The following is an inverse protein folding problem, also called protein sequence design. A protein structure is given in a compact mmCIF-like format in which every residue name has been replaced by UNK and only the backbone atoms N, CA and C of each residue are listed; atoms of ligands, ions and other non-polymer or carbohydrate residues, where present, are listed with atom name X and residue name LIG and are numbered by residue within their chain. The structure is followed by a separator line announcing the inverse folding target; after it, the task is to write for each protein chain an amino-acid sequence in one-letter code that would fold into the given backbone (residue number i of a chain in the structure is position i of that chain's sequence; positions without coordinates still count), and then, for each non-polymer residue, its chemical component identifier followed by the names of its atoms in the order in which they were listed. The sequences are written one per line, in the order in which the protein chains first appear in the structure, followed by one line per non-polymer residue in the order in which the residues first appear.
data_IF_482509733226
#
_entry.id   IF_482509733226
#
_cell.length_a   1.000
_cell.length_b   1.000
_cell.length_c   1.000
_cell.angle_alpha   90.00
_cell.angle_beta   90.00
_cell.angle_gamma   90.00
#
_symmetry.space_group_name_H-M   'P 1'
#
loop_
_entity.id
_entity.type
_entity.pdbx_description
1 polymer ?
#
# COMPACT_ATOMS: atom_id res chain seq x y z
N UNK A 1 -12.92 -4.19 39.35
CA UNK A 1 -14.07 -4.17 39.79
C UNK A 1 -14.99 -6.09 39.29
N UNK A 2 -15.08 -6.84 40.07
CA UNK A 2 -15.67 -7.50 40.45
C UNK A 2 -16.75 -7.88 39.42
N UNK A 3 -16.46 -9.04 38.50
CA UNK A 3 -17.73 -9.46 37.61
C UNK A 3 -18.38 -10.35 38.08
N UNK A 4 -19.89 -9.68 37.83
CA UNK A 4 -21.44 -10.36 38.63
C UNK A 4 -21.20 -11.58 37.85
N UNK A 5 -21.48 -12.92 38.51
CA UNK A 5 -21.19 -14.51 38.11
C UNK A 5 -22.61 -14.46 36.53
N UNK A 6 -21.96 -14.93 35.83
CA UNK A 6 -22.69 -14.98 34.65
C UNK A 6 -24.25 -15.92 34.49
N UNK A 7 -25.08 -15.62 34.03
CA UNK A 7 -26.25 -16.45 33.90
C UNK A 7 -26.26 -17.20 33.03
N UNK A 8 -27.09 -18.49 33.03
CA UNK A 8 -26.97 -19.61 32.29
C UNK A 8 -27.01 -19.49 31.02
N UNK A 9 -28.34 -18.31 30.47
CA UNK A 9 -28.06 -17.85 29.23
C UNK A 9 -27.01 -17.35 28.90
N UNK A 10 -26.25 -16.41 29.55
CA UNK A 10 -25.35 -15.96 29.00
C UNK A 10 -23.76 -17.19 28.73
N UNK A 11 -23.97 -17.89 29.61
CA UNK A 11 -22.54 -19.17 29.76
C UNK A 11 -23.09 -19.99 28.00
N UNK A 12 -24.24 -19.95 27.98
CA UNK A 12 -24.74 -21.20 27.28
C UNK A 12 -24.13 -20.07 25.64
N UNK A 13 -24.50 -18.62 25.16
CA UNK A 13 -24.57 -17.70 24.14
C UNK A 13 -22.52 -17.64 23.77
N UNK A 14 -22.22 -17.90 24.93
CA UNK A 14 -20.46 -17.60 24.91
C UNK A 14 -19.95 -19.05 24.82
N UNK A 15 -20.51 -20.09 25.14
CA UNK A 15 -20.53 -21.38 24.46
C UNK A 15 -20.81 -21.22 23.25
N UNK A 16 -21.51 -21.15 22.78
CA UNK A 16 -21.94 -20.80 21.01
C UNK A 16 -21.11 -20.11 20.23
N UNK A 17 -20.75 -19.11 21.01
CA UNK A 17 -19.53 -17.94 20.30
C UNK A 17 -18.54 -18.84 20.05
N UNK A 18 -17.88 -19.19 21.06
CA UNK A 18 -16.43 -20.31 21.18
C UNK A 18 -16.88 -21.16 20.30
N UNK A 19 -17.78 -21.91 19.85
CA UNK A 19 -17.82 -22.77 19.38
C UNK A 19 -17.63 -22.26 17.84
N UNK A 20 -18.60 -21.61 17.56
CA UNK A 20 -18.70 -20.81 16.01
C UNK A 20 -17.31 -19.96 15.42
N UNK A 21 -16.55 -20.06 16.41
CA UNK A 21 -15.18 -18.91 16.64
C UNK A 21 -13.91 -20.17 16.00
N UNK A 22 -14.35 -21.41 16.42
CA UNK A 22 -13.85 -22.74 16.25
C UNK A 22 -13.66 -23.18 14.74
N UNK A 23 -15.19 -22.75 14.48
CA UNK A 23 -16.02 -23.60 13.29
C UNK A 23 -15.04 -22.62 11.98
N UNK A 24 -15.13 -21.31 12.10
CA UNK A 24 -14.51 -20.32 11.28
C UNK A 24 -12.90 -20.70 11.04
N UNK A 25 -12.63 -21.53 11.84
CA UNK A 25 -10.83 -21.51 11.70
C UNK A 25 -9.72 -21.21 12.79
N UNK A 26 -10.79 -20.62 13.68
CA UNK A 26 -9.91 -20.05 14.78
C UNK A 26 -8.90 -20.94 16.09
N UNK A 27 -7.82 -20.50 16.21
CA UNK A 27 -7.32 -21.42 17.26
C UNK A 27 -7.79 -21.41 18.53
N UNK A 28 -8.12 -22.23 19.05
CA UNK A 28 -8.90 -22.47 20.80
C UNK A 28 -8.08 -21.29 21.50
N UNK A 29 -6.85 -21.29 21.78
CA UNK A 29 -6.25 -20.63 22.52
C UNK A 29 -6.33 -19.09 22.17
N UNK A 30 -6.81 -18.70 21.22
CA UNK A 30 -6.89 -17.72 21.13
C UNK A 30 -8.58 -16.95 20.99
N UNK A 31 -9.49 -18.21 21.37
CA UNK A 31 -10.84 -17.74 21.15
C UNK A 31 -11.16 -16.73 22.63
N UNK A 32 -10.52 -17.02 23.53
CA UNK A 32 -10.29 -16.09 24.84
C UNK A 32 -10.50 -14.39 24.71
N UNK A 33 -9.53 -14.18 23.40
CA UNK A 33 -9.30 -12.57 22.88
C UNK A 33 -10.51 -12.35 22.30
N UNK A 34 -11.06 -13.05 21.28
CA UNK A 34 -12.04 -12.80 20.79
C UNK A 34 -13.35 -12.37 21.67
N UNK A 35 -13.56 -13.38 22.85
CA UNK A 35 -14.82 -13.00 23.65
C UNK A 35 -14.90 -11.80 24.24
N UNK A 36 -13.12 -11.58 24.85
CA UNK A 36 -12.55 -10.08 25.48
C UNK A 36 -13.07 -8.85 24.22
N UNK A 37 -12.78 -8.95 23.10
CA UNK A 37 -13.26 -8.31 21.76
C UNK A 37 -15.19 -7.93 21.99
N UNK A 38 -15.76 -8.88 22.03
CA UNK A 38 -17.39 -9.11 21.56
C UNK A 38 -18.01 -8.45 23.21
N UNK A 39 -17.07 -8.83 24.29
CA UNK A 39 -17.28 -8.01 25.50
C UNK A 39 -17.24 -6.42 25.66
N UNK A 40 -16.24 -6.09 25.04
CA UNK A 40 -15.35 -4.71 25.14
C UNK A 40 -16.95 -3.82 23.68
N UNK A 41 -16.86 -4.29 23.00
CA UNK A 41 -17.88 -4.01 21.76
C UNK A 41 -19.16 -4.32 22.46
N UNK A 42 -20.31 -5.15 23.26
CA UNK A 42 -21.25 -4.65 23.84
C UNK A 42 -21.24 -3.52 25.55
N UNK A 43 -20.06 -3.35 25.88
CA UNK A 43 -19.82 -2.45 26.84
C UNK A 43 -19.85 -1.46 26.28
N UNK A 44 -19.68 -1.12 24.76
CA UNK A 44 -19.91 0.47 24.44
C UNK A 44 -21.08 0.84 24.28
N UNK A 45 -21.89 0.36 24.09
CA UNK A 45 -23.10 -0.11 24.35
C UNK A 45 -23.90 -0.21 25.04
N UNK A 46 -23.76 0.56 26.55
CA UNK A 46 -24.38 0.10 28.12
C UNK A 46 -25.82 0.16 28.18
N UNK A 47 -26.44 0.27 27.28
CA UNK A 47 -27.94 0.64 27.19
C UNK A 47 -28.85 0.43 26.24
N UNK A 48 -28.50 -0.28 25.05
CA UNK A 48 -28.79 -1.06 24.01
C UNK A 48 -28.41 -2.24 23.96
N UNK A 49 -29.78 -2.60 23.58
CA UNK A 49 -29.49 -4.48 22.89
C UNK A 49 -28.54 -4.53 21.47
N UNK A 50 -27.71 -5.68 21.39
CA UNK A 50 -27.21 -5.83 20.30
C UNK A 50 -27.99 -6.21 19.02
N UNK A 51 -29.22 -6.64 19.31
CA UNK A 51 -30.43 -6.41 18.14
C UNK A 51 -30.53 -5.42 17.86
N UNK A 52 -30.98 -4.38 18.53
CA UNK A 52 -30.95 -2.68 18.21
C UNK A 52 -30.46 -1.85 17.80
N UNK A 53 -29.06 -2.69 17.47
CA UNK A 53 -27.54 -1.69 17.08
C UNK A 53 -27.84 -1.74 15.24
N UNK A 54 -27.57 -0.77 14.73
CA UNK A 54 -27.89 -0.39 13.65
C UNK A 54 -26.12 -0.83 12.04
N UNK A 55 -26.12 -0.94 11.35
CA UNK A 55 -24.80 -0.64 10.52
C UNK A 55 -23.90 0.61 10.97
N UNK A 56 -24.67 1.62 11.04
CA UNK A 56 -23.78 2.86 11.42
C UNK A 56 -23.18 3.06 12.95
N UNK A 57 -23.54 2.24 13.71
CA UNK A 57 -23.14 2.01 14.94
C UNK A 57 -22.09 1.19 14.88
N UNK A 58 -22.19 0.03 14.42
CA UNK A 58 -21.23 -0.56 14.01
C UNK A 58 -19.54 -0.23 13.38
N UNK A 59 -20.22 0.83 13.00
CA UNK A 59 -19.61 1.70 11.65
C UNK A 59 -18.52 2.82 12.49
N UNK A 60 -19.27 3.27 13.25
CA UNK A 60 -18.75 4.20 13.85
C UNK A 60 -18.00 3.71 15.02
N UNK A 61 -17.79 2.46 15.45
CA UNK A 61 -17.34 1.64 16.66
C UNK A 61 -16.06 1.52 16.18
N UNK A 62 -16.32 0.82 14.82
CA UNK A 62 -15.07 0.27 14.42
C UNK A 62 -14.05 1.28 13.60
N UNK A 63 -14.45 2.62 13.16
CA UNK A 63 -13.90 4.06 13.15
C UNK A 63 -13.10 4.34 14.21
N UNK A 64 -13.53 4.58 15.26
CA UNK A 64 -13.43 5.12 16.81
C UNK A 64 -11.62 4.16 16.91
N UNK A 65 -12.26 2.78 16.78
CA UNK A 65 -11.14 1.72 17.10
C UNK A 65 -9.93 1.92 16.02
N UNK A 66 -10.32 2.40 14.88
CA UNK A 66 -9.21 1.98 13.84
C UNK A 66 -8.12 3.44 13.82
N UNK A 67 -8.74 4.81 14.70
CA UNK A 67 -7.83 5.90 14.88
C UNK A 67 -6.92 5.69 16.29
N UNK A 68 -7.41 4.32 17.18
CA UNK A 68 -6.28 4.27 18.46
C UNK A 68 -4.80 3.54 18.14
N UNK A 69 -3.76 4.21 18.00
CA UNK A 69 -2.54 4.28 18.43
C UNK A 69 -1.67 3.21 18.58
N UNK A 70 -2.76 2.80 19.83
CA UNK A 70 -2.35 1.45 20.80
C UNK A 70 -2.94 0.00 19.84
N UNK A 71 -3.71 -0.22 19.25
CA UNK A 71 -4.22 -1.32 18.38
C UNK A 71 -3.49 -1.57 17.21
N UNK A 72 -2.40 -3.00 17.23
CA UNK A 72 -2.35 -3.47 16.35
C UNK A 72 -3.10 -3.93 15.13
N UNK A 73 -2.72 -3.79 13.58
CA UNK A 73 -3.63 -4.35 12.46
C UNK A 73 -4.45 -5.77 12.95
N UNK A 74 -3.69 -6.45 13.25
CA UNK A 74 -3.71 -7.86 13.39
C UNK A 74 -5.16 -8.14 14.70
N UNK A 75 -5.04 -7.32 15.88
CA UNK A 75 -5.58 -7.11 16.89
C UNK A 75 -7.34 -6.14 16.09
N UNK A 76 -7.08 -4.91 15.48
CA UNK A 76 -8.50 -4.56 15.18
C UNK A 76 -9.03 -5.81 13.99
N UNK A 77 -8.69 -6.59 12.82
CA UNK A 77 -9.10 -7.84 12.61
C UNK A 77 -9.86 -8.38 13.35
N UNK A 78 -9.01 -8.78 14.32
CA UNK A 78 -9.55 -9.93 15.39
C UNK A 78 -10.64 -9.40 15.70
N UNK A 79 -11.53 -7.81 16.23
CA UNK A 79 -12.23 -7.23 16.71
C UNK A 79 -13.35 -7.24 15.39
N UNK A 80 -13.10 -7.15 14.02
CA UNK A 80 -13.64 -7.17 13.10
C UNK A 80 -14.49 -8.63 12.82
N UNK A 81 -13.76 -9.39 12.96
CA UNK A 81 -14.32 -10.87 13.17
C UNK A 81 -15.07 -10.87 14.23
N UNK A 82 -14.86 -10.60 15.62
CA UNK A 82 -15.06 -11.40 16.98
C UNK A 82 -16.81 -10.65 16.80
N UNK A 83 -16.55 -8.93 15.42
CA UNK A 83 -18.49 -8.55 16.37
C UNK A 83 -18.98 -9.14 14.88
N UNK A 84 -18.59 -9.42 13.64
CA UNK A 84 -19.20 -10.19 12.71
C UNK A 84 -19.68 -11.67 13.10
N UNK A 85 -18.88 -12.44 14.23
CA UNK A 85 -19.59 -13.53 14.55
C UNK A 85 -20.88 -13.43 15.58
N UNK A 86 -20.02 -12.16 16.41
CA UNK A 86 -21.43 -11.93 17.25
C UNK A 86 -23.23 -11.29 16.77
N UNK A 87 -22.81 -11.08 15.67
CA UNK A 87 -23.82 -10.73 14.52
C UNK A 87 -24.38 -11.89 13.90
N UNK A 88 -24.26 -12.38 13.24
CA UNK A 88 -24.35 -13.66 13.00
C UNK A 88 -25.07 -14.44 14.04
N UNK A 89 -25.38 -14.44 15.48
CA UNK A 89 -25.31 -15.49 16.57
C UNK A 89 -26.69 -14.66 16.74
N UNK A 90 -26.53 -13.05 16.72
CA UNK A 90 -27.65 -12.25 16.70
C UNK A 90 -28.97 -12.64 15.93
N UNK A 91 -28.32 -13.19 14.41
CA UNK A 91 -29.42 -13.36 13.44
C UNK A 91 -30.17 -11.36 12.80
N UNK A 92 -29.43 -10.88 12.64
CA UNK A 92 -29.67 -9.33 12.48
C UNK A 92 -29.35 -9.69 10.67
N UNK A 93 -30.60 -9.32 10.34
CA UNK A 93 -30.58 -9.38 8.42
C UNK A 93 -29.65 -8.80 7.89
N UNK A 94 -29.45 -7.33 8.56
CA UNK A 94 -28.48 -5.87 7.83
C UNK A 94 -26.99 -6.40 7.78
N UNK A 95 -26.47 -8.04 9.36
CA UNK A 95 -25.08 -8.21 9.03
C UNK A 95 -24.67 -9.02 8.23
N UNK A 96 -25.43 -9.80 7.20
CA UNK A 96 -25.06 -10.69 5.76
C UNK A 96 -24.53 -9.29 4.83
N UNK A 97 -25.43 -7.80 4.78
CA UNK A 97 -25.08 -7.09 3.39
C UNK A 97 -24.13 -6.24 3.79
N UNK A 98 -23.40 -6.20 5.21
CA UNK A 98 -22.82 -5.44 5.83
C UNK A 98 -21.44 -5.69 5.29
N UNK A 99 -20.71 -4.61 4.78
CA UNK A 99 -18.99 -4.91 4.18
C UNK A 99 -17.92 -5.16 4.93
N UNK A 100 -17.97 -6.16 5.40
CA UNK A 100 -17.11 -7.11 6.46
C UNK A 100 -15.55 -6.74 5.82
N UNK A 101 -15.66 -7.02 4.73
CA UNK A 101 -14.16 -7.17 3.91
C UNK A 101 -13.78 -5.91 3.72
N UNK A 102 -14.63 -4.41 3.45
CA UNK A 102 -13.73 -2.97 3.59
C UNK A 102 -13.21 -2.72 5.37
N UNK A 103 -14.05 -3.59 6.13
CA UNK A 103 -13.53 -3.13 7.61
C UNK A 103 -11.90 -4.17 7.87
N UNK A 104 -11.97 -5.36 7.02
CA UNK A 104 -10.86 -5.94 7.50
C UNK A 104 -9.71 -5.24 6.27
N UNK A 105 -9.65 -5.13 5.17
CA UNK A 105 -8.79 -4.42 4.68
C UNK A 105 -8.33 -3.02 5.18
N UNK A 106 -9.27 -2.35 6.08
CA UNK A 106 -9.08 -1.04 6.75
C UNK A 106 -8.16 -1.14 7.51
N UNK A 107 -8.09 -2.29 8.24
CA UNK A 107 -7.12 -2.66 9.40
C UNK A 107 -5.67 -2.91 8.88
N UNK A 108 -5.30 -2.81 7.58
CA UNK A 108 -3.83 -2.61 7.26
C UNK A 108 -3.27 -1.18 7.46
N UNK A 109 -2.31 -1.20 7.78
CA UNK A 109 -1.61 0.44 8.52
C UNK A 109 -1.17 0.35 7.34
N UNK A 110 -1.01 1.42 6.56
CA UNK A 110 -0.30 1.83 5.91
C UNK A 110 1.54 2.09 6.18
N UNK A 111 2.41 0.69 5.18
CA UNK A 111 3.83 0.73 6.15
C UNK A 111 4.51 2.29 5.64
N UNK A 112 5.56 2.71 6.46
CA UNK A 112 6.53 3.80 6.39
C UNK A 112 6.50 3.69 5.32
N UNK A 113 7.03 3.22 4.46
CA UNK A 113 7.38 3.06 2.41
C UNK A 113 6.21 2.90 1.72
N UNK A 114 4.83 3.10 2.17
CA UNK A 114 3.74 3.18 1.25
C UNK A 114 3.63 4.65 0.54
N UNK A 115 3.14 4.99 -0.94
CA UNK A 115 3.45 6.21 -1.54
C UNK A 115 2.63 7.12 -1.15
N UNK A 116 1.67 6.62 -0.02
CA UNK A 116 0.35 7.47 0.50
C UNK A 116 1.89 8.24 1.66
N UNK A 117 1.97 7.55 2.84
CA UNK A 117 2.67 8.34 3.70
C UNK A 117 4.28 8.86 3.56
N UNK A 118 4.75 8.47 2.20
CA UNK A 118 6.06 8.48 2.13
C UNK A 118 6.24 9.98 1.52
N UNK A 119 5.12 10.48 1.24
CA UNK A 119 4.84 12.15 0.73
C UNK A 119 5.29 13.17 1.74
N UNK A 120 4.92 12.55 3.43
CA UNK A 120 5.34 13.14 4.47
C UNK A 120 7.04 13.17 5.04
N UNK A 121 7.63 14.19 4.36
CA UNK A 121 8.80 14.25 4.60
C UNK A 121 9.32 14.28 6.06
N UNK A 122 9.86 13.27 6.33
CA UNK A 122 10.82 12.58 7.75
C UNK A 122 12.15 11.93 6.85
N UNK A 123 13.21 12.42 7.78
CA UNK A 123 14.64 12.04 7.53
C UNK A 123 14.39 10.72 8.96
N UNK A 124 14.82 9.66 8.08
CA UNK A 124 14.85 8.68 9.24
C UNK A 124 15.59 8.38 10.05
N UNK A 125 15.57 8.63 11.41
CA UNK A 125 16.76 8.04 12.29
C UNK A 125 17.31 6.63 12.06
N UNK A 126 18.98 6.51 12.45
CA UNK A 126 19.37 5.24 12.32
C UNK A 126 18.44 4.10 12.84
N UNK A 127 17.83 4.22 13.51
CA UNK A 127 16.80 2.98 14.15
C UNK A 127 15.58 2.89 13.18
N UNK A 128 14.98 4.35 12.93
CA UNK A 128 14.06 4.07 11.62
C UNK A 128 14.29 3.54 10.28
N UNK A 129 15.23 3.90 10.19
CA UNK A 129 16.39 3.24 8.84
C UNK A 129 16.22 1.62 8.98
N UNK A 130 16.86 1.03 9.88
CA UNK A 130 16.82 -0.38 9.93
C UNK A 130 15.09 -0.99 9.53
N UNK A 131 14.01 -0.70 10.57
CA UNK A 131 12.85 -0.85 10.19
C UNK A 131 12.79 -0.96 8.73
N UNK A 132 12.69 0.66 8.35
CA UNK A 132 12.70 0.62 6.63
C UNK A 132 13.30 0.01 5.99
N UNK A 133 14.46 -0.91 5.99
CA UNK A 133 15.05 -1.79 4.98
C UNK A 133 14.35 -2.74 5.47
N UNK A 134 13.86 -3.30 7.13
CA UNK A 134 13.35 -4.90 7.37
C UNK A 134 13.92 -5.69 6.87
N UNK A 135 13.55 -6.71 6.86
CA UNK A 135 14.26 -8.54 6.09
C UNK A 135 13.77 -8.74 4.71
N UNK A 136 14.70 -7.58 3.70
CA UNK A 136 14.50 -7.77 2.42
C UNK A 136 15.75 -8.28 1.97
N UNK A 137 15.84 -9.56 0.88
CA UNK A 137 16.70 -9.70 -0.09
C UNK A 137 18.26 -8.94 0.40
N UNK A 138 18.09 -7.45 0.17
CA UNK A 138 19.21 -6.79 -0.08
C UNK A 138 19.68 -5.96 1.51
N UNK A 139 18.85 -7.03 2.35
CA UNK A 139 19.06 -6.09 3.69
C UNK A 139 20.74 -5.92 4.35
N UNK A 140 21.24 -7.35 4.39
CA UNK A 140 22.46 -7.84 4.84
C UNK A 140 23.07 -6.45 4.46
N UNK A 141 23.16 -6.15 2.79
CA UNK A 141 24.28 -5.49 2.22
C UNK A 141 23.54 -3.83 2.29
N UNK A 142 22.25 -3.60 2.80
CA UNK A 142 22.03 -2.21 2.86
C UNK A 142 22.94 -1.97 4.07
N UNK A 143 22.25 -2.67 5.39
CA UNK A 143 23.05 -2.30 6.79
C UNK A 143 24.37 -2.31 7.03
N UNK A 144 25.60 -3.39 6.01
CA UNK A 144 26.77 -3.21 5.85
C UNK A 144 27.01 -1.82 4.94
N UNK A 145 26.57 -0.88 4.89
CA UNK A 145 26.61 -0.14 4.08
C UNK A 145 26.09 1.28 4.11
N UNK A 146 25.15 1.32 5.52
CA UNK A 146 24.46 2.21 6.12
C UNK A 146 24.17 3.47 6.10
N UNK A 147 25.67 4.21 6.42
CA UNK A 147 25.83 6.03 5.96
C UNK A 147 25.19 6.22 4.65
N UNK A 148 26.00 5.24 3.96
CA UNK A 148 25.59 5.43 2.12
C UNK A 148 24.12 5.66 2.03
N UNK A 149 23.20 4.71 2.08
CA UNK A 149 21.94 4.41 2.24
C UNK A 149 21.14 5.63 2.92
N UNK A 150 21.49 5.81 4.28
CA UNK A 150 20.95 6.57 4.55
C UNK A 150 20.84 8.05 4.09
N UNK A 151 22.50 8.90 3.60
CA UNK A 151 22.50 9.87 3.10
C UNK A 151 22.11 9.70 1.62
N UNK A 152 21.69 8.47 0.61
CA UNK A 152 20.93 8.35 -0.58
C UNK A 152 19.59 8.57 -0.26
N UNK A 153 18.76 8.24 1.13
CA UNK A 153 17.35 8.41 1.16
C UNK A 153 17.11 10.06 1.35
N UNK A 154 17.98 10.58 2.55
CA UNK A 154 18.08 12.05 2.70
C UNK A 154 18.05 13.09 1.62
N UNK A 155 18.89 12.42 1.02
CA UNK A 155 19.28 13.33 -0.70
C UNK A 155 18.18 13.20 -1.69
N UNK A 156 17.61 11.79 -1.55
CA UNK A 156 16.22 12.07 -2.62
C UNK A 156 15.13 12.45 -1.97
N UNK A 157 14.40 12.17 -0.63
CA UNK A 157 13.62 12.80 -0.36
C UNK A 157 13.45 14.51 -0.12
N UNK A 158 14.63 14.85 0.13
CA UNK A 158 14.86 16.63 0.42
C UNK A 158 14.53 17.19 -1.44
N UNK A 159 14.89 16.40 -2.24
CA UNK A 159 14.38 16.61 -3.81
C UNK A 159 13.19 16.32 -4.14
N UNK A 160 12.28 15.55 -3.34
CA UNK A 160 10.71 15.33 -3.45
C UNK A 160 10.94 14.24 -4.85
N UNK A 161 11.48 13.47 -4.54
CA UNK A 161 11.87 12.37 -5.33
C UNK A 161 11.04 11.15 -4.98
N UNK A 162 9.79 10.67 -6.05
CA UNK A 162 9.20 9.42 -5.69
C UNK A 162 9.60 8.14 -4.53
N UNK A 163 9.06 7.67 -3.83
CA UNK A 163 9.35 6.64 -2.82
C UNK A 163 9.93 5.42 -3.90
N UNK A 164 9.26 5.17 -5.57
CA UNK A 164 9.13 4.43 -6.33
C UNK A 164 10.43 4.48 -6.70
N UNK A 165 10.84 5.42 -7.21
CA UNK A 165 12.63 5.98 -7.33
C UNK A 165 13.26 5.97 -6.43
N UNK A 166 13.55 6.09 -5.46
CA UNK A 166 13.88 5.47 -3.94
C UNK A 166 14.42 4.16 -3.86
N UNK A 167 13.16 3.47 -4.10
CA UNK A 167 13.03 2.04 -3.91
C UNK A 167 14.23 1.29 -5.26
N UNK A 168 13.88 1.79 -6.70
CA UNK A 168 14.25 1.68 -7.71
C UNK A 168 15.81 1.63 -7.77
N UNK A 169 15.67 2.90 -7.24
CA UNK A 169 17.85 3.64 -6.99
C UNK A 169 18.54 2.48 -6.04
N UNK A 170 17.73 2.25 -4.72
CA UNK A 170 18.47 1.32 -4.13
C UNK A 170 18.53 -0.13 -4.19
N UNK A 171 17.57 -0.39 -5.10
CA UNK A 171 17.89 -1.61 -5.63
C UNK A 171 19.01 -2.05 -6.91
N UNK A 172 19.26 -0.98 -7.58
CA UNK A 172 20.16 -0.73 -8.46
C UNK A 172 21.81 -0.49 -7.69
N UNK A 173 21.62 0.25 -6.97
CA UNK A 173 23.08 0.06 -6.39
C UNK A 173 23.04 -1.20 -5.51
N UNK A 174 22.57 -1.92 -4.61
CA UNK A 174 22.61 -3.03 -4.33
C UNK A 174 23.24 -3.79 -5.39
N UNK A 175 22.62 -4.03 -6.59
CA UNK A 175 23.02 -4.87 -7.36
C UNK A 175 24.53 -4.82 -8.30
N UNK A 176 24.72 -3.22 -8.38
CA UNK A 176 26.35 -2.96 -8.38
C UNK A 176 27.30 -3.26 -7.55
N UNK A 177 26.89 -2.86 -6.38
CA UNK A 177 27.80 -3.41 -4.71
C UNK A 177 28.13 -4.64 -5.12
N UNK A 178 27.06 -5.85 -5.12
CA UNK A 178 27.07 -7.03 -5.22
C UNK A 178 27.64 -7.38 -6.56
N UNK A 179 27.86 -7.07 -7.76
CA UNK A 179 28.91 -6.61 -8.78
C UNK A 179 30.20 -6.67 -8.52
N UNK A 180 30.76 -5.66 -7.37
CA UNK A 180 31.53 -5.46 -6.95
C UNK A 180 31.87 -6.32 -5.93
N UNK A 181 31.92 -7.05 -5.49
CA UNK A 181 31.87 -7.98 -4.51
C UNK A 181 31.61 -7.64 -2.99
N UNK A 182 30.68 -6.61 -2.72
CA UNK A 182 30.24 -5.99 -1.48
C UNK A 182 31.60 -4.61 -1.51
N UNK A 183 32.06 -4.25 -2.46
CA UNK A 183 32.96 -2.77 -2.42
C UNK A 183 32.22 -1.66 -1.85
N UNK A 184 32.96 -0.71 -0.95
CA UNK A 184 31.96 0.34 -0.63
C UNK A 184 32.00 0.79 -2.20
N UNK A 185 30.94 2.04 -2.12
CA UNK A 185 30.75 2.68 -3.90
C UNK A 185 31.40 3.50 -3.63
N UNK A 186 32.32 4.39 -1.93
CA UNK A 186 33.02 5.44 -2.12
C UNK A 186 34.53 5.17 -2.80
N UNK A 187 34.94 3.76 -3.25
CA UNK A 187 36.14 2.87 -3.49
C UNK A 187 36.22 2.95 -5.03
N UNK A 188 35.24 2.71 -5.34
CA UNK A 188 33.95 2.68 -6.87
C UNK A 188 34.24 3.91 -7.67
N UNK A 189 34.05 3.94 -9.30
CA UNK A 189 34.28 4.89 -10.15
C UNK A 189 33.92 4.55 -11.51
N UNK A 190 34.19 5.12 -12.32
CA UNK A 190 33.78 4.67 -13.76
C UNK A 190 33.60 3.68 -14.47
N UNK A 191 35.29 3.24 -14.17
CA UNK A 191 35.25 1.87 -14.39
C UNK A 191 34.98 0.73 -14.35
N UNK A 192 34.33 0.32 -12.88
CA UNK A 192 33.72 -0.60 -12.53
C UNK A 192 32.09 -0.15 -12.71
N UNK A 193 31.34 1.53 -13.02
CA UNK A 193 29.96 1.33 -13.54
C UNK A 193 30.33 1.05 -14.60
N UNK A 194 30.90 1.11 -15.64
CA UNK A 194 31.00 0.53 -17.19
C UNK A 194 30.71 -0.57 -17.06
N UNK A 195 32.08 -1.33 -16.47
CA UNK A 195 31.82 -3.12 -16.46
C UNK A 195 30.21 -3.40 -15.79
N UNK A 196 29.89 -2.75 -15.01
CA UNK A 196 28.50 -2.99 -14.61
C UNK A 196 27.54 -3.18 -15.51
N UNK A 197 27.48 -1.83 -16.26
CA UNK A 197 26.44 -1.59 -17.51
C UNK A 197 26.56 -2.77 -18.58
N UNK A 198 28.03 -2.90 -18.82
CA UNK A 198 28.15 -4.01 -20.07
C UNK A 198 27.99 -5.52 -19.32
N UNK A 199 28.01 -5.92 -18.43
CA UNK A 199 27.46 -6.68 -17.58
C UNK A 199 26.04 -6.96 -18.33
N UNK A 200 25.21 -5.65 -17.41
CA UNK A 200 23.95 -6.17 -17.89
C UNK A 200 23.43 -6.28 -19.19
N UNK A 201 24.19 -5.41 -20.11
CA UNK A 201 23.99 -5.50 -21.50
C UNK A 201 24.05 -6.64 -22.15
N UNK A 202 25.07 -7.22 -21.92
CA UNK A 202 25.94 -8.45 -22.48
C UNK A 202 25.61 -9.63 -21.97
N UNK A 203 25.91 -9.80 -20.66
CA UNK A 203 25.32 -11.19 -19.68
C UNK A 203 24.43 -11.05 -19.36
N UNK A 204 23.61 -10.18 -19.04
CA UNK A 204 22.25 -10.04 -18.27
C UNK A 204 21.19 -9.93 -19.95
N UNK A 205 21.31 -9.51 -20.96
CA UNK A 205 20.65 -9.57 -22.09
C UNK A 205 19.61 -8.28 -21.65
N UNK A 206 19.51 -7.31 -20.74
CA UNK A 206 18.62 -6.52 -20.07
C UNK A 206 18.52 -5.62 -21.58
N UNK A 207 16.86 -5.21 -21.73
CA UNK A 207 16.34 -4.11 -22.10
C UNK A 207 16.98 -2.92 -21.73
N UNK A 208 17.26 -1.97 -23.44
CA UNK A 208 17.51 -0.84 -23.12
C UNK A 208 17.21 -0.04 -21.61
N UNK A 209 16.30 -0.13 -21.77
CA UNK A 209 15.30 1.05 -20.22
C UNK A 209 15.41 0.52 -18.86
N UNK A 210 15.76 -0.61 -18.40
CA UNK A 210 16.17 -1.32 -17.35
C UNK A 210 17.70 -0.90 -17.83
N UNK A 211 18.55 -1.01 -18.42
CA UNK A 211 20.40 -0.49 -18.52
C UNK A 211 20.43 0.76 -17.92
N UNK A 212 19.66 1.61 -18.96
CA UNK A 212 19.45 3.30 -18.38
C UNK A 212 18.66 3.45 -17.06
N UNK A 213 17.82 2.88 -16.34
CA UNK A 213 17.13 2.99 -15.31
C UNK A 213 18.40 2.72 -14.07
N UNK A 214 19.40 1.81 -14.10
CA UNK A 214 20.29 1.09 -13.58
C UNK A 214 22.05 2.79 -14.24
N UNK A 215 22.18 2.89 -15.04
CA UNK A 215 22.93 4.11 -15.20
C UNK A 215 22.16 5.52 -14.41
N UNK A 216 21.51 5.79 -14.55
CA UNK A 216 20.94 7.15 -13.51
C UNK A 216 20.88 6.61 -12.25
N UNK A 217 20.34 5.55 -11.71
CA UNK A 217 20.55 5.66 -10.18
C UNK A 217 22.15 5.71 -9.62
N UNK A 218 23.34 4.90 -10.47
CA UNK A 218 24.18 5.20 -9.81
C UNK A 218 24.89 6.63 -10.50
N UNK A 219 24.84 7.38 -11.45
CA UNK A 219 25.10 8.48 -11.69
C UNK A 219 24.31 9.65 -10.46
N UNK A 220 23.13 9.31 -10.11
CA UNK A 220 22.66 9.95 -8.99
C UNK A 220 23.31 9.66 -7.82
N UNK A 221 23.73 8.21 -7.71
CA UNK A 221 24.59 8.03 -6.53
C UNK A 221 25.92 9.34 -6.57
N UNK A 222 26.65 8.69 -7.49
CA UNK A 222 28.08 9.27 -7.83
C UNK A 222 28.26 10.96 -7.31
N UNK A 223 26.96 11.49 -8.16
CA UNK A 223 27.39 12.73 -8.35
C UNK A 223 26.39 13.77 -7.02
N UNK A 224 25.40 12.76 -6.38
CA UNK A 224 24.50 13.46 -5.63
C UNK A 224 24.46 13.39 -4.07
N UNK A 225 24.82 12.22 -3.83
CA UNK A 225 25.17 11.47 -2.53
C UNK A 225 26.72 11.20 -2.33
N UNK A 226 27.27 10.97 -3.19
CA UNK A 226 28.97 10.81 -2.91
C UNK A 226 29.95 11.33 -3.11
N UNK A 227 29.46 13.06 -4.04
CA UNK A 227 29.91 14.16 -3.99
C UNK A 227 31.24 13.75 -5.25
N UNK A 228 31.13 13.09 -5.93
CA UNK A 228 32.51 12.13 -6.74
C UNK A 228 31.80 11.66 -7.94
N UNK A 229 31.68 13.16 -8.71
CA UNK A 229 31.42 12.46 -10.28
C UNK A 229 32.52 11.54 -10.79
N UNK A 230 31.60 11.02 -11.63
CA UNK A 230 32.02 9.64 -12.61
C UNK A 230 33.07 10.70 -13.52
N UNK A 231 33.29 11.70 -13.96
CA UNK A 231 33.35 11.82 -15.11
C UNK A 231 33.22 11.45 -16.05
N UNK A 232 33.59 11.20 -17.38
CA UNK A 232 33.77 10.64 -18.67
C UNK A 232 33.10 8.72 -18.37
N UNK A 233 32.19 8.05 -18.82
CA UNK A 233 31.98 6.79 -18.25
C UNK A 233 32.38 5.75 -20.11
N UNK A 234 32.91 6.56 -21.08
CA UNK A 234 33.46 6.24 -22.03
C UNK A 234 32.03 6.42 -22.87
N UNK A 235 32.64 5.28 -24.34
CA UNK A 235 31.22 5.13 -25.24
C UNK A 235 30.38 4.31 -25.24
N UNK A 236 29.54 5.05 -24.03
CA UNK A 236 27.98 4.54 -23.98
C UNK A 236 26.92 4.84 -24.73
N UNK A 237 26.54 3.76 -25.82
CA UNK A 237 25.36 3.68 -26.85
C UNK A 237 24.60 3.71 -26.13
N UNK A 238 23.91 5.02 -25.52
CA UNK A 238 22.28 5.30 -25.31
C UNK A 238 21.54 4.78 -26.07
N UNK A 239 20.99 3.38 -26.20
CA UNK A 239 20.50 2.93 -26.93
C UNK A 239 18.81 3.60 -27.41
N UNK A 240 18.89 3.83 -28.25
CA UNK A 240 17.45 4.51 -28.73
C UNK A 240 16.37 3.95 -28.91
N UNK A 241 15.35 3.95 -27.77
CA UNK A 241 13.84 2.57 -27.81
C UNK A 241 13.29 3.21 -29.53
N UNK A 242 13.11 2.05 -29.74
CA UNK A 242 11.78 2.28 -31.24
C UNK A 242 10.61 2.53 -30.35
N UNK A 243 10.08 3.88 -31.21
CA UNK A 243 8.96 3.82 -30.87
C UNK A 243 7.92 3.24 -30.99
N UNK A 244 6.81 2.26 -30.16
CA UNK A 244 5.38 1.30 -30.57
C UNK A 244 4.55 2.35 -30.48
N UNK A 245 3.86 1.96 -31.71
CA UNK A 245 2.98 3.18 -31.52
C UNK A 245 1.87 2.42 -30.46
N UNK A 246 1.00 3.20 -30.15
CA UNK A 246 0.00 2.15 -28.40
C UNK A 246 -0.97 1.92 -29.44
N UNK A 247 -1.12 0.65 -29.02
CA UNK A 247 -2.34 -0.47 -28.98
C UNK A 247 -3.27 -0.05 -28.34
N UNK A 248 -5.17 0.64 -28.69
CA UNK A 248 -5.48 0.71 -28.22
C UNK A 248 -6.81 -0.41 -28.40
N UNK A 249 -7.74 -0.06 -27.33
CA UNK A 249 -8.83 -0.92 -27.52
C UNK A 249 -9.90 -0.91 -28.00
N UNK A 250 -11.07 -1.37 -28.53
CA UNK A 250 -12.05 -0.76 -29.55
C UNK A 250 -13.21 -1.08 -28.39
N UNK A 251 -14.39 0.07 -28.51
CA UNK A 251 -15.55 0.43 -27.26
C UNK A 251 -16.47 -1.12 -26.93
N UNK A 252 -16.05 -2.03 -28.13
CA UNK A 252 -16.58 -3.00 -27.72
C UNK A 252 -15.79 -4.02 -27.01
N UNK A 253 -14.29 -4.44 -27.09
CA UNK A 253 -13.41 -5.15 -26.03
C UNK A 253 -13.70 -3.87 -24.80
N UNK A 254 -13.83 -2.59 -24.59
CA UNK A 254 -13.65 -2.31 -23.03
C UNK A 254 -15.16 -2.82 -22.55
N UNK A 255 -16.14 -2.75 -23.23
CA UNK A 255 -17.64 -3.06 -22.49
C UNK A 255 -17.48 -4.84 -22.44
N UNK A 256 -17.13 -5.20 -23.24
CA UNK A 256 -16.56 -7.17 -22.57
C UNK A 256 -15.74 -7.14 -21.54
N UNK A 257 -14.60 -6.74 -21.71
CA UNK A 257 -13.67 -6.30 -20.68
C UNK A 257 -14.53 -5.84 -19.06
N UNK A 258 -15.07 -4.74 -19.27
CA UNK A 258 -15.72 -3.84 -18.16
C UNK A 258 -17.37 -4.89 -17.54
N UNK A 259 -17.90 -5.40 -18.35
CA UNK A 259 -18.72 -6.69 -18.25
C UNK A 259 -18.35 -7.64 -17.03
N UNK A 260 -17.06 -8.21 -17.04
CA UNK A 260 -16.41 -9.11 -16.20
C UNK A 260 -15.99 -8.94 -14.82
N UNK A 261 -15.76 -7.38 -14.71
CA UNK A 261 -15.63 -6.91 -13.50
C UNK A 261 -16.65 -6.26 -12.62
N UNK A 262 -16.24 -6.87 -11.52
CA UNK A 262 -16.92 -6.60 -10.52
C UNK A 262 -16.78 -5.49 -9.26
N UNK A 263 -17.19 -5.03 -8.28
CA UNK A 263 -16.67 -4.50 -6.97
C UNK A 263 -15.42 -3.18 -7.53
N UNK A 264 -14.73 -2.99 -6.58
CA UNK A 264 -13.44 -2.30 -6.69
C UNK A 264 -12.55 -2.37 -8.22
N UNK A 265 -12.25 -3.16 -8.38
CA UNK A 265 -11.59 -3.22 -9.91
C UNK A 265 -12.62 -2.60 -10.58
N UNK A 266 -13.77 -2.87 -11.17
CA UNK A 266 -14.84 -2.14 -11.91
C UNK A 266 -14.56 -1.08 -12.05
N UNK A 267 -15.32 -0.79 -10.59
CA UNK A 267 -15.04 1.02 -10.21
C UNK A 267 -13.73 1.46 -10.86
N UNK A 268 -12.56 1.32 -10.33
CA UNK A 268 -10.87 1.57 -10.33
C UNK A 268 -10.85 1.82 -12.35
N UNK A 269 -11.29 0.41 -12.86
CA UNK A 269 -11.46 0.47 -14.42
C UNK A 269 -12.19 1.46 -15.33
N UNK A 270 -13.05 1.73 -14.62
CA UNK A 270 -14.33 2.20 -15.48
C UNK A 270 -13.98 4.40 -14.92
N UNK A 271 -13.47 4.43 -13.88
CA UNK A 271 -13.06 5.82 -13.90
C UNK A 271 -11.67 6.05 -14.73
N UNK A 272 -10.76 5.14 -14.93
CA UNK A 272 -9.63 5.11 -15.85
C UNK A 272 -10.06 5.57 -17.22
N UNK A 273 -11.34 4.15 -17.67
CA UNK A 273 -11.31 4.54 -19.08
C UNK A 273 -12.53 5.99 -19.22
N UNK A 274 -13.35 6.19 -18.19
CA UNK A 274 -14.05 7.51 -18.68
C UNK A 274 -13.42 8.89 -18.10
N UNK A 275 -12.60 8.88 -17.48
CA UNK A 275 -11.35 10.00 -17.01
C UNK A 275 -10.10 10.25 -17.81
N UNK A 276 -9.47 9.43 -18.21
CA UNK A 276 -8.42 9.55 -19.01
C UNK A 276 -7.39 9.60 -17.78
N UNK A 277 -7.87 9.45 -16.60
CA UNK A 277 -6.47 9.92 -15.93
C UNK A 277 -5.53 8.09 -15.45
N UNK A 278 -4.14 8.47 -14.94
CA UNK A 278 -3.39 7.51 -14.83
C UNK A 278 -3.58 6.71 -13.61
N UNK A 279 -3.49 5.61 -13.33
CA UNK A 279 -3.65 4.42 -12.85
C UNK A 279 -3.11 5.04 -10.90
N UNK A 280 -2.08 5.81 -10.89
CA UNK A 280 -1.97 5.99 -9.61
C UNK A 280 -2.30 7.81 -9.65
N UNK A 281 -2.77 8.33 -10.43
CA UNK A 281 -3.89 9.04 -10.08
C UNK A 281 -5.29 8.32 -9.41
N UNK A 282 -6.02 7.15 -10.18
CA UNK A 282 -7.11 7.37 -9.99
C UNK A 282 -7.01 6.47 -8.10
N UNK A 283 -6.07 5.90 -7.94
CA UNK A 283 -5.61 4.87 -6.46
C UNK A 283 -5.37 6.07 -5.48
N UNK A 284 -4.91 7.37 -5.98
CA UNK A 284 -4.61 8.52 -4.74
C UNK A 284 -5.81 9.70 -4.59
N UNK A 285 -7.38 8.95 -5.33
CA UNK A 285 -8.32 10.10 -4.95
C UNK A 285 -8.55 9.85 -3.60
N UNK A 286 -9.25 10.93 -3.29
CA UNK A 286 -9.57 11.28 -1.57
C UNK A 286 -11.05 11.58 -1.92
N UNK A 287 -12.17 11.16 -1.47
CA UNK A 287 -13.25 11.56 -1.01
C UNK A 287 -13.85 13.24 -1.39
N UNK A 288 -12.84 13.95 -0.78
CA UNK A 288 -12.86 15.47 -1.07
C UNK A 288 -12.13 15.48 -2.63
N UNK A 289 -11.76 14.74 -3.29
CA UNK A 289 -11.29 14.94 -5.24
C UNK A 289 -12.34 14.65 -5.72
N UNK A 290 -13.82 14.32 -5.63
CA UNK A 290 -14.84 14.13 -5.96
C UNK A 290 -15.99 14.79 -5.42
N UNK A 291 -16.50 15.51 -7.04
CA UNK A 291 -17.54 17.09 -6.80
C UNK A 291 -19.00 15.86 -7.43
N UNK A 292 -20.24 15.44 -6.52
CA UNK A 292 -21.24 14.81 -7.00
C UNK A 292 -21.69 16.11 -8.39
N UNK A 293 -22.25 16.99 -7.88
CA UNK A 293 -23.14 17.97 -8.28
C UNK A 293 -22.16 18.23 -9.27
N UNK A 294 -21.00 18.76 -9.70
CA UNK A 294 -20.57 18.95 -11.24
C UNK A 294 -20.55 17.85 -11.79
N UNK A 295 -20.23 16.68 -11.31
CA UNK A 295 -19.53 15.50 -11.78
C UNK A 295 -18.31 15.69 -12.26
N UNK A 296 -17.79 16.16 -11.56
CA UNK A 296 -15.95 16.32 -11.50
C UNK A 296 -15.42 15.91 -10.54
N UNK A 297 -14.01 15.63 -11.23
CA UNK A 297 -12.79 14.58 -10.05
C UNK A 297 -11.68 15.54 -10.65
N UNK A 298 -10.76 16.20 -9.19
CA UNK A 298 -10.26 16.96 -9.05
C UNK A 298 -8.39 15.70 -8.85
N UNK A 299 -7.84 15.94 -9.89
CA UNK A 299 -6.54 14.97 -9.89
C UNK A 299 -5.74 16.11 -9.31
N UNK A 300 -5.11 15.66 -7.86
CA UNK A 300 -4.49 16.43 -7.61
C UNK A 300 -3.12 16.32 -7.69
N UNK A 301 -2.04 16.63 -7.95
CA UNK A 301 -0.39 15.98 -8.22
C UNK A 301 -0.09 15.26 -9.94
N UNK A 302 -0.69 15.62 -10.49
CA UNK A 302 -0.05 14.89 -12.24
C UNK A 302 1.49 15.16 -11.90
N UNK A 303 1.50 14.39 -13.17
CA UNK A 303 3.29 14.61 -13.49
C UNK A 303 3.73 16.01 -13.56
N UNK A 304 4.88 16.28 -12.28
CA UNK A 304 4.92 17.47 -12.40
C UNK A 304 4.70 18.12 -11.04
N UNK A 305 4.12 17.58 -10.21
CA UNK A 305 3.26 18.71 -8.72
C UNK A 305 1.96 19.28 -9.89
N UNK A 306 1.40 19.44 -10.85
CA UNK A 306 0.49 20.11 -11.25
C UNK A 306 -1.07 19.61 -11.27
N UNK A 307 -1.57 19.92 -10.83
CA UNK A 307 -2.90 19.61 -10.44
C UNK A 307 -3.46 20.03 -11.84
N UNK A 308 -4.63 18.67 -12.22
CA UNK A 308 -5.74 19.29 -12.96
C UNK A 308 -6.87 18.26 -13.08
N UNK A 309 -8.51 19.10 -13.59
CA UNK A 309 -9.68 18.60 -13.72
C UNK A 309 -10.19 17.54 -14.45
N UNK A 310 -10.63 16.75 -14.41
CA UNK A 310 -11.12 15.68 -15.39
C UNK A 310 -12.89 16.05 -14.77
N UNK A 311 -13.55 15.33 -16.29
CA UNK A 311 -15.05 15.07 -15.97
C UNK A 311 -15.38 13.44 -14.94
N UNK A 312 -15.82 13.33 -13.84
CA UNK A 312 -16.51 12.37 -13.24
C UNK A 312 -17.15 10.91 -14.83
N UNK A 313 -16.83 10.06 -14.96
CA UNK A 313 -17.17 8.87 -15.14
C UNK A 313 -18.62 8.84 -14.64
N UNK A 314 -19.87 9.43 -15.00
CA UNK A 314 -21.22 9.11 -14.23
C UNK A 314 -21.78 8.38 -15.23
N UNK A 315 -22.25 7.07 -14.57
CA UNK A 315 -23.07 6.28 -15.56
C UNK A 315 -24.40 6.61 -15.47
N UNK A 316 -24.90 7.04 -16.90
CA UNK A 316 -26.77 7.63 -16.98
C UNK A 316 -27.34 6.53 -16.09
N UNK A 317 -27.79 6.53 -15.32
CA UNK A 317 -29.26 5.64 -14.76
C UNK A 317 -30.06 5.79 -16.20
N UNK A 318 -30.11 6.18 -17.57
CA UNK A 318 -31.00 5.88 -18.33
C UNK A 318 -30.45 4.74 -19.31
N UNK A 319 -29.22 4.60 -19.60
CA UNK A 319 -28.86 3.18 -20.45
C UNK A 319 -29.05 2.13 -19.82
N UNK A 320 -29.90 1.39 -19.28
CA UNK A 320 -30.02 0.42 -18.89
C UNK A 320 -31.55 -0.33 -19.83
#
# INVERSE_FOLDING_TARGET
MANSPLTDKQRIFWSRFSKHLIQEGIKPESVRWYRIRAEQFIRAFPHQRLASLTPDDVSAYLLRLGESPNLRPWQYLQVVDAIQILYKLARTEWSETFDWDYWRASAKALEPQHATLAREYVPLTSAEFVRYVGDKRFAPLILSHQPVFEKLIAVMRTRNMSIRTEKSYMGWICRFIHHCDGQAPTSLGAAQVADFLQYLAVTRNVAVSTQNQALNALVFLFNKVLEQPLGDIGPFCRAKRPRRLPTVLSREEVRRMLGELTGVPWLVASLLYGTGMRLMECLRLRVQDVEFERSLIMVRSGKGNRGRRGGLAVRSPLDA
#
